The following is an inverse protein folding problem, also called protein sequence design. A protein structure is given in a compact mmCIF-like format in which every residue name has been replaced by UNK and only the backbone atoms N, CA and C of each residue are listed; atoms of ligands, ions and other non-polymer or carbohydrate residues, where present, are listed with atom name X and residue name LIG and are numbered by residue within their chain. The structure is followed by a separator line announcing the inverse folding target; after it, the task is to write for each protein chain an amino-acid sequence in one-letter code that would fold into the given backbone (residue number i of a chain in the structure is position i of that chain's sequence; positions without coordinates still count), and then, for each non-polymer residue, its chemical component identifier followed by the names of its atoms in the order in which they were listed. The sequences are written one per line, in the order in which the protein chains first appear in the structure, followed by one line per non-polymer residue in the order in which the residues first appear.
data_IF_120911166647
#
_entry.id   IF_120911166647
#
_cell.length_a   1.000
_cell.length_b   1.000
_cell.length_c   1.000
_cell.angle_alpha   90.00
_cell.angle_beta   90.00
_cell.angle_gamma   90.00
#
_symmetry.space_group_name_H-M   'P 1'
#
loop_
_entity.id
_entity.type
_entity.pdbx_description
1 polymer ?
#
# COMPACT_ATOMS: atom_id res chain seq x y z
N UNK A 1 -3.55 -3.99 -5.10
CA UNK A 1 -2.37 -3.80 -6.45
C UNK A 1 -3.34 -3.79 -7.09
N UNK A 2 -4.10 -2.55 -7.41
CA UNK A 2 -5.13 -1.92 -8.53
C UNK A 2 -3.91 -1.48 -9.86
N UNK A 3 -4.09 -1.86 -10.97
CA UNK A 3 -3.29 -1.54 -11.93
C UNK A 3 -2.86 0.20 -12.01
N UNK A 4 -2.06 0.44 -12.75
CA UNK A 4 -1.27 1.49 -12.32
C UNK A 4 -1.59 2.85 -13.62
N UNK A 5 -2.93 2.38 -14.41
CA UNK A 5 -3.14 3.07 -15.59
C UNK A 5 -1.73 3.95 -16.10
N UNK A 6 -0.76 2.24 -16.40
CA UNK A 6 0.76 2.30 -17.71
C UNK A 6 -0.09 2.61 -19.18
N UNK A 7 -0.67 2.52 -19.42
CA UNK A 7 -1.29 2.54 -21.25
C UNK A 7 -0.89 0.78 -21.45
N UNK A 8 -1.04 -0.40 -20.83
CA UNK A 8 -0.96 -1.84 -21.03
C UNK A 8 -1.64 -2.11 -21.04
N UNK A 9 -2.76 -3.36 -22.21
CA UNK A 9 -3.67 -3.91 -21.62
C UNK A 9 -3.07 -5.57 -21.23
N UNK A 10 -3.63 -5.68 -20.15
CA UNK A 10 -3.13 -7.32 -19.52
C UNK A 10 -4.16 -7.84 -20.07
N UNK A 11 -4.30 -8.57 -20.90
CA UNK A 11 -5.18 -10.29 -20.82
C UNK A 11 -4.97 -11.16 -20.08
N UNK A 12 -6.25 -12.20 -19.68
CA UNK A 12 -5.52 -13.04 -19.19
C UNK A 12 -6.27 -13.91 -20.13
N UNK A 13 -5.48 -15.18 -20.81
CA UNK A 13 -6.37 -16.67 -21.09
C UNK A 13 -6.73 -17.17 -20.34
N UNK A 14 -8.01 -17.40 -20.47
CA UNK A 14 -8.47 -18.51 -19.63
C UNK A 14 -9.54 -19.42 -20.67
N UNK A 15 -8.44 -20.88 -19.80
CA UNK A 15 -8.83 -21.60 -20.75
C UNK A 15 -10.53 -22.49 -20.69
N UNK A 16 -11.37 -22.17 -21.64
CA UNK A 16 -12.82 -22.95 -21.72
C UNK A 16 -12.75 -24.07 -22.28
N UNK A 17 -13.05 -25.04 -21.84
CA UNK A 17 -14.13 -26.25 -22.25
C UNK A 17 -11.74 -27.48 -22.65
N UNK A 18 -12.04 -28.63 -23.17
CA UNK A 18 -11.29 -29.69 -23.47
C UNK A 18 -11.11 -29.67 -24.62
N UNK A 19 -11.70 -29.23 -25.46
CA UNK A 19 -11.79 -29.33 -27.03
C UNK A 19 -11.40 -28.62 -27.93
N UNK A 20 -9.58 -28.86 -28.69
CA UNK A 20 -8.92 -28.04 -29.56
C UNK A 20 -9.69 -27.97 -30.99
N UNK A 21 -10.54 -27.41 -31.14
CA UNK A 21 -10.36 -27.09 -32.56
C UNK A 21 -10.45 -25.63 -33.22
N UNK A 22 -9.90 -25.04 -33.64
CA UNK A 22 -9.54 -24.01 -34.20
C UNK A 22 -11.08 -22.97 -34.61
N UNK A 23 -11.72 -22.53 -33.91
CA UNK A 23 -12.99 -21.84 -34.25
C UNK A 23 -12.08 -20.16 -34.49
N UNK A 24 -12.28 -20.14 -35.36
CA UNK A 24 -12.28 -18.23 -36.09
C UNK A 24 -13.42 -17.48 -35.21
N UNK A 25 -12.75 -17.24 -34.32
CA UNK A 25 -13.53 -16.41 -32.94
C UNK A 25 -13.14 -14.94 -33.79
N UNK A 26 -14.25 -14.45 -33.92
CA UNK A 26 -14.70 -13.13 -34.16
C UNK A 26 -14.60 -12.30 -32.68
N UNK A 27 -13.39 -11.41 -32.56
CA UNK A 27 -12.65 -10.61 -31.04
C UNK A 27 -14.21 -9.98 -30.83
N UNK A 28 -15.31 -10.82 -29.65
CA UNK A 28 -16.34 -9.85 -29.31
C UNK A 28 -16.89 -10.49 -28.33
N UNK A 29 -16.45 -11.84 -28.12
CA UNK A 29 -17.94 -12.69 -26.67
C UNK A 29 -17.19 -13.51 -25.42
N UNK A 30 -16.05 -13.58 -26.02
CA UNK A 30 -15.35 -14.55 -24.42
C UNK A 30 -14.41 -14.22 -23.84
N UNK A 31 -13.68 -13.09 -23.84
CA UNK A 31 -12.74 -12.75 -23.28
C UNK A 31 -13.09 -11.86 -21.91
N UNK A 32 -12.70 -12.25 -21.24
CA UNK A 32 -13.03 -11.55 -19.99
C UNK A 32 -12.25 -10.64 -20.06
N UNK A 33 -12.55 -9.23 -20.53
CA UNK A 33 -11.12 -8.36 -20.84
C UNK A 33 -11.08 -8.02 -19.39
N UNK A 34 -10.30 -7.99 -18.75
CA UNK A 34 -9.94 -7.41 -17.14
C UNK A 34 -9.46 -5.81 -17.50
N UNK A 35 -9.25 -5.30 -18.51
CA UNK A 35 -9.24 -3.83 -19.08
C UNK A 35 -9.40 -3.86 -20.41
N UNK A 36 -10.83 -3.17 -20.98
CA UNK A 36 -11.39 -2.75 -22.04
C UNK A 36 -10.83 -1.85 -22.32
N UNK A 37 -9.56 -0.95 -22.93
CA UNK A 37 -8.95 0.78 -22.88
C UNK A 37 -10.21 0.97 -24.36
N UNK A 38 -11.02 0.84 -24.35
CA UNK A 38 -12.49 1.42 -24.99
C UNK A 38 -12.99 2.26 -24.85
N UNK A 39 -12.56 3.11 -24.72
CA UNK A 39 -13.57 4.48 -24.41
C UNK A 39 -12.29 5.51 -24.33
N UNK A 40 -12.06 6.62 -25.20
CA UNK A 40 -10.95 7.75 -25.21
C UNK A 40 -11.20 8.75 -23.94
N UNK A 41 -11.52 8.23 -23.19
CA UNK A 41 -11.09 8.82 -21.46
C UNK A 41 -10.35 8.76 -20.34
N UNK A 42 -9.17 7.68 -20.84
CA UNK A 42 -8.28 7.50 -20.05
C UNK A 42 -8.34 7.70 -18.88
N UNK A 43 -7.79 8.16 -17.85
CA UNK A 43 -7.91 8.27 -16.54
C UNK A 43 -9.17 8.51 -15.69
N UNK A 44 -10.28 9.11 -16.73
CA UNK A 44 -11.25 9.28 -15.94
C UNK A 44 -12.20 7.97 -15.70
N UNK A 45 -11.96 6.74 -16.63
CA UNK A 45 -12.88 5.47 -16.69
C UNK A 45 -11.99 4.89 -15.51
N UNK A 46 -10.63 5.09 -15.91
CA UNK A 46 -9.53 4.27 -14.26
C UNK A 46 -10.47 4.73 -12.81
N UNK A 47 -10.67 5.97 -12.71
CA UNK A 47 -10.89 6.64 -11.58
C UNK A 47 -12.30 6.44 -11.53
N UNK A 48 -13.25 6.38 -11.95
CA UNK A 48 -14.76 5.84 -11.84
C UNK A 48 -14.52 4.37 -11.57
N UNK A 49 -14.58 3.57 -11.75
CA UNK A 49 -13.92 2.07 -11.94
C UNK A 49 -13.50 1.48 -10.30
N UNK A 50 -12.39 2.34 -10.10
CA UNK A 50 -11.91 2.77 -8.39
C UNK A 50 -12.49 2.92 -7.78
N UNK A 51 -13.51 3.94 -8.12
CA UNK A 51 -14.47 4.73 -6.85
C UNK A 51 -15.47 3.61 -6.86
N UNK A 52 -15.99 2.98 -7.87
CA UNK A 52 -16.96 2.04 -7.31
C UNK A 52 -16.31 0.86 -6.39
N UNK A 53 -15.59 0.52 -6.67
CA UNK A 53 -14.74 -0.63 -6.04
C UNK A 53 -14.21 -0.59 -4.48
N UNK A 54 -13.86 0.56 -3.98
CA UNK A 54 -13.24 1.31 -2.83
C UNK A 54 -14.66 1.69 -1.99
N UNK A 55 -15.57 2.02 -2.86
CA UNK A 55 -16.91 1.86 -2.01
C UNK A 55 -17.74 0.73 -1.43
N UNK A 56 -17.50 -0.36 -2.37
CA UNK A 56 -17.63 -1.87 -1.78
C UNK A 56 -16.69 -2.04 -1.07
N UNK A 57 -15.43 -1.94 -1.41
CA UNK A 57 -14.55 -2.99 -0.70
C UNK A 57 -14.82 -1.77 1.21
N UNK A 58 -15.11 -0.56 1.40
CA UNK A 58 -15.54 0.32 2.45
C UNK A 58 -16.30 -0.65 3.37
N UNK A 59 -17.77 -1.00 2.39
CA UNK A 59 -18.92 -2.03 2.83
C UNK A 59 -18.73 -3.44 3.21
N UNK A 60 -17.29 -3.88 2.52
CA UNK A 60 -17.28 -5.31 2.95
C UNK A 60 -16.31 -5.66 4.25
N UNK A 61 -15.49 -4.51 4.62
CA UNK A 61 -14.63 -3.80 6.11
C UNK A 61 -15.57 -4.34 7.16
N UNK A 62 -14.81 -5.06 7.97
CA UNK A 62 -15.17 -4.98 9.56
C UNK A 62 -14.57 -3.55 9.71
N UNK A 63 -15.45 -2.84 11.09
CA UNK A 63 -14.98 -1.71 11.61
C UNK A 63 -13.59 -1.42 11.75
N UNK A 64 -13.24 -3.01 12.37
CA UNK A 64 -11.44 -2.76 12.95
C UNK A 64 -10.42 -3.04 11.67
N UNK A 65 -10.93 -2.92 10.65
CA UNK A 65 -10.61 -2.85 8.90
C UNK A 65 -9.52 -2.46 9.09
N UNK A 66 -8.91 -2.61 8.01
CA UNK A 66 -7.82 -1.43 7.17
C UNK A 66 -7.42 -1.78 5.47
N UNK A 67 -6.97 -0.86 5.09
CA UNK A 67 -7.16 -1.37 3.29
C UNK A 67 -5.59 -0.40 3.18
N UNK A 68 -5.04 -1.20 2.10
CA UNK A 68 -3.67 -0.87 1.87
C UNK A 68 -4.03 -1.14 0.21
N UNK A 69 -3.79 0.32 -0.28
CA UNK A 69 -3.48 0.61 -1.38
C UNK A 69 -2.21 0.95 -2.11
N UNK A 70 -1.40 0.16 -3.02
CA UNK A 70 -0.37 0.33 -3.67
C UNK A 70 -0.43 1.03 -5.05
N UNK A 71 0.21 2.27 -4.74
CA UNK A 71 0.04 3.17 -5.92
C UNK A 71 1.55 3.88 -6.51
N UNK A 72 1.54 3.84 -7.66
CA UNK A 72 2.77 4.33 -8.31
C UNK A 72 2.41 6.24 -8.30
N UNK A 73 3.23 6.43 -8.86
CA UNK A 73 3.26 8.55 -8.85
C UNK A 73 1.96 8.70 -9.55
N UNK A 74 2.03 8.06 -10.84
CA UNK A 74 1.04 8.66 -11.99
C UNK A 74 -0.84 8.75 -11.13
N UNK A 75 -1.41 7.67 -10.72
CA UNK A 75 -2.27 7.52 -10.04
C UNK A 75 -2.90 7.70 -8.98
N UNK A 76 -1.66 7.72 -7.34
CA UNK A 76 -1.41 7.81 -6.10
C UNK A 76 -2.31 8.97 -5.58
N UNK A 77 -2.45 10.68 -6.13
CA UNK A 77 -2.90 11.46 -5.70
C UNK A 77 -4.58 11.04 -5.61
N UNK A 78 -5.13 10.56 -6.73
CA UNK A 78 -6.31 10.70 -6.95
C UNK A 78 -7.03 9.44 -6.08
N UNK A 79 -6.00 8.28 -5.99
CA UNK A 79 -7.21 7.49 -5.33
C UNK A 79 -6.77 7.97 -4.10
N UNK A 80 -5.78 8.72 -3.25
CA UNK A 80 -6.08 9.24 -2.41
C UNK A 80 -7.27 9.77 -1.80
N UNK A 81 -7.50 10.78 -2.76
CA UNK A 81 -8.67 12.09 -2.98
C UNK A 81 -10.04 10.83 -3.01
N UNK A 82 -9.66 9.98 -3.99
CA UNK A 82 -11.24 8.83 -4.06
C UNK A 82 -11.33 8.18 -2.58
N UNK A 83 -10.17 8.04 -1.53
CA UNK A 83 -10.12 7.18 -0.26
C UNK A 83 -10.84 8.03 0.62
N UNK A 84 -9.91 9.47 0.59
CA UNK A 84 -10.97 10.23 1.58
C UNK A 84 -12.13 10.65 1.51
N UNK A 85 -12.98 10.49 0.30
CA UNK A 85 -14.09 11.27 0.32
C UNK A 85 -14.87 9.89 0.99
N UNK A 86 -14.68 8.55 0.40
CA UNK A 86 -14.93 7.27 0.49
C UNK A 86 -15.40 6.75 2.18
N UNK A 87 -13.89 6.86 3.00
CA UNK A 87 -13.29 6.75 4.14
C UNK A 87 -13.99 7.56 5.44
N UNK A 88 -13.47 9.15 4.79
CA UNK A 88 -13.45 10.53 5.75
C UNK A 88 -11.91 10.52 5.88
N UNK A 89 -12.20 11.84 6.08
CA UNK A 89 -10.71 12.79 6.08
C UNK A 89 -9.72 12.03 7.48
N UNK A 90 -10.13 11.61 8.28
CA UNK A 90 -9.41 11.16 9.36
C UNK A 90 -9.06 9.48 9.55
N UNK A 91 -9.20 8.92 7.78
CA UNK A 91 -9.32 7.56 7.59
C UNK A 91 -7.67 7.17 7.69
N UNK A 92 -6.86 8.09 6.89
CA UNK A 92 -5.52 7.77 6.60
C UNK A 92 -4.71 7.31 7.95
N UNK A 93 -4.12 6.13 7.46
CA UNK A 93 -3.18 5.75 9.53
C UNK A 93 -1.63 6.04 8.40
N UNK A 94 -1.31 6.09 7.45
CA UNK A 94 0.73 5.67 6.97
C UNK A 94 0.70 5.83 5.66
N UNK A 95 1.21 6.50 5.00
CA UNK A 95 1.63 6.40 4.12
C UNK A 95 3.45 5.69 3.72
N UNK A 96 3.40 4.29 3.23
CA UNK A 96 4.10 3.57 3.33
C UNK A 96 5.31 4.00 2.09
N UNK A 97 6.82 4.06 1.89
CA UNK A 97 7.56 4.15 0.83
C UNK A 97 7.82 2.72 0.25
N UNK A 98 7.34 2.19 -0.70
CA UNK A 98 8.35 0.95 -1.12
C UNK A 98 9.51 1.47 -2.13
N UNK A 99 10.62 1.48 -1.56
CA UNK A 99 11.56 1.88 -2.50
C UNK A 99 12.28 0.34 -2.98
N UNK A 100 12.91 0.43 -4.00
CA UNK A 100 13.19 -0.31 -5.28
C UNK A 100 15.42 0.12 -5.24
N UNK A 101 15.63 -1.24 -3.96
CA UNK A 101 16.80 -0.94 -4.11
C UNK A 101 17.70 -1.59 -5.37
N UNK A 102 18.61 -0.99 -5.87
CA UNK A 102 18.99 -1.00 -7.10
C UNK A 102 18.73 -1.29 -8.32
N UNK A 103 17.44 -0.46 -8.22
CA UNK A 103 16.89 -0.28 -9.81
C UNK A 103 17.65 0.76 -10.93
N UNK A 104 18.39 0.65 -12.05
CA UNK A 104 19.13 0.88 -12.73
C UNK A 104 18.11 2.42 -13.62
N UNK A 105 18.17 3.63 -13.07
CA UNK A 105 17.52 4.54 -13.53
C UNK A 105 18.32 4.69 -14.76
N UNK A 106 17.77 5.43 -15.66
CA UNK A 106 18.24 5.70 -17.19
C UNK A 106 18.45 7.21 -17.26
N UNK A 107 19.03 8.23 -17.60
CA UNK A 107 19.65 9.69 -17.42
C UNK A 107 18.27 10.13 -17.30
N UNK A 108 17.88 10.81 -16.76
CA UNK A 108 16.52 11.51 -16.88
C UNK A 108 16.35 13.09 -16.65
N UNK A 109 15.59 13.80 -16.77
CA UNK A 109 16.08 15.24 -16.45
C UNK A 109 15.58 15.59 -14.87
N UNK A 110 15.30 14.35 -14.11
CA UNK A 110 14.55 14.53 -12.86
C UNK A 110 15.62 13.47 -11.88
N UNK A 111 14.64 13.50 -10.98
CA UNK A 111 15.48 12.14 -10.04
C UNK A 111 14.61 10.84 -10.13
N UNK A 112 15.68 9.93 -10.37
CA UNK A 112 15.25 8.52 -10.36
C UNK A 112 13.99 7.67 -9.55
N UNK A 113 13.12 7.93 -10.25
CA UNK A 113 11.55 7.18 -9.77
C UNK A 113 11.86 5.74 -9.22
N UNK A 114 12.06 5.72 -8.11
CA UNK A 114 13.00 4.60 -7.63
C UNK A 114 11.97 3.96 -6.29
N UNK A 115 10.96 4.56 -5.69
CA UNK A 115 10.05 4.41 -5.24
C UNK A 115 8.14 4.63 -5.51
N UNK A 116 7.56 3.57 -4.98
CA UNK A 116 6.18 3.46 -4.84
C UNK A 116 5.46 3.65 -3.18
N UNK A 117 4.10 4.21 -3.79
CA UNK A 117 3.53 4.73 -2.49
C UNK A 117 2.37 3.54 -1.97
N UNK A 118 2.36 3.05 -0.87
CA UNK A 118 1.81 2.17 -0.36
C UNK A 118 0.97 2.91 0.96
N UNK A 119 -0.80 3.36 0.68
CA UNK A 119 -1.12 3.87 1.62
C UNK A 119 -2.51 3.21 1.97
N UNK A 120 -2.59 3.68 3.41
CA UNK A 120 -3.41 2.69 4.32
C UNK A 120 -4.44 3.51 4.87
N UNK A 121 -5.67 3.07 4.79
CA UNK A 121 -6.74 3.53 5.60
C UNK A 121 -7.51 2.65 6.61
N UNK A 122 -8.02 3.38 7.39
CA UNK A 122 -8.85 2.59 8.28
C UNK A 122 -10.19 2.82 7.75
N UNK A 123 -11.33 1.95 7.90
CA UNK A 123 -12.81 2.04 8.25
C UNK A 123 -12.97 2.68 9.35
N UNK A 124 -12.59 2.50 10.54
CA UNK A 124 -12.60 3.19 11.63
C UNK A 124 -11.30 3.87 12.28
N UNK A 125 -11.11 5.00 12.49
CA UNK A 125 -9.55 5.52 12.84
C UNK A 125 -9.19 5.60 14.31
N UNK A 126 -10.70 5.16 15.17
CA UNK A 126 -10.28 5.03 16.76
C UNK A 126 -10.24 3.18 16.97
N UNK A 127 -10.56 2.39 16.30
CA UNK A 127 -10.40 1.13 16.14
C UNK A 127 -10.60 0.06 15.33
N UNK A 128 -8.96 0.59 14.79
CA UNK A 128 -8.66 -0.36 13.51
C UNK A 128 -7.37 -1.20 14.71
N UNK A 129 -6.97 -2.33 13.64
CA UNK A 129 -6.00 -2.88 14.38
C UNK A 129 -5.10 -3.44 14.30
N UNK A 130 -3.71 -2.89 14.29
CA UNK A 130 -2.51 -2.68 13.73
C UNK A 130 -1.27 -3.72 14.63
N UNK A 131 -1.14 -4.31 13.73
CA UNK A 131 -0.08 -5.94 14.36
C UNK A 131 1.09 -5.15 14.10
N UNK A 132 1.82 -4.92 15.22
CA UNK A 132 3.53 -4.45 15.02
C UNK A 132 4.03 -5.66 15.27
N UNK A 133 4.98 -5.06 13.84
CA UNK A 133 6.00 -6.40 12.84
C UNK A 133 7.70 -5.47 13.26
N UNK A 134 8.27 -6.82 13.59
CA UNK A 134 9.46 -6.68 14.10
C UNK A 134 10.45 -7.11 13.07
N UNK A 135 11.45 -6.95 12.67
CA UNK A 135 12.81 -7.20 11.93
C UNK A 135 14.04 -7.80 13.38
N UNK A 136 14.59 -8.91 12.37
CA UNK A 136 16.12 -9.11 13.34
C UNK A 136 16.80 -7.39 12.52
N UNK A 137 17.51 -7.20 13.44
CA UNK A 137 18.83 -6.62 13.35
C UNK A 137 19.95 -7.23 12.73
N UNK A 138 20.99 -6.56 12.13
CA UNK A 138 21.79 -7.17 11.56
C UNK A 138 23.06 -7.19 13.15
N UNK A 139 23.36 -6.55 13.27
CA UNK A 139 24.07 -6.09 14.64
C UNK A 139 23.16 -5.68 16.24
N UNK A 140 23.45 -5.98 17.25
CA UNK A 140 22.63 -5.59 18.27
C UNK A 140 23.17 -4.41 18.88
N UNK A 141 22.21 -3.34 19.13
CA UNK A 141 22.18 -2.24 19.33
C UNK A 141 21.90 -1.65 21.28
N UNK A 142 23.05 -1.05 21.78
CA UNK A 142 22.97 -0.58 22.78
C UNK A 142 21.76 0.71 23.04
N UNK A 143 20.61 0.69 23.13
CA UNK A 143 19.21 1.64 23.42
C UNK A 143 19.16 1.89 25.44
N UNK A 144 19.14 3.47 25.23
CA UNK A 144 18.86 3.94 26.19
C UNK A 144 17.59 3.00 27.38
N UNK A 145 17.46 2.37 28.41
CA UNK A 145 16.00 1.76 28.76
C UNK A 145 15.28 3.16 29.38
N UNK A 146 14.24 3.00 28.28
CA UNK A 146 12.93 4.40 28.74
C UNK A 146 12.05 3.56 29.76
N UNK A 147 11.21 4.28 30.47
CA UNK A 147 10.20 3.67 31.37
C UNK A 147 9.21 5.48 30.87
N UNK A 148 7.50 4.64 30.78
CA UNK A 148 6.72 5.68 30.92
C UNK A 148 6.04 5.86 31.98
N UNK A 149 6.49 7.73 32.58
CA UNK A 149 5.77 7.54 33.92
C UNK A 149 4.49 8.73 33.28
N UNK A 150 3.53 9.20 33.48
CA UNK A 150 2.66 10.07 33.54
C UNK A 150 2.31 10.54 32.27
N UNK A 151 2.57 9.84 31.05
CA UNK A 151 2.74 10.11 29.76
C UNK A 151 3.82 10.52 29.12
N UNK A 152 4.65 10.58 29.75
CA UNK A 152 6.73 10.55 29.51
C UNK A 152 7.03 9.96 29.37
N UNK A 153 8.21 9.31 27.99
CA UNK A 153 8.92 8.54 28.45
C UNK A 153 10.67 8.96 28.98
N UNK A 154 10.88 8.18 30.15
CA UNK A 154 12.31 9.31 31.26
C UNK A 154 13.24 7.95 30.91
N UNK A 155 13.96 8.22 31.05
CA UNK A 155 15.34 7.33 30.99
C UNK A 155 15.74 6.64 32.31
N UNK A 156 15.34 5.51 32.28
CA UNK A 156 15.56 5.23 33.82
C UNK A 156 17.03 5.15 33.99
N UNK A 157 17.10 5.61 35.78
CA UNK A 157 18.35 5.85 36.16
C UNK A 157 18.66 4.97 37.14
N UNK A 158 19.99 4.21 37.39
CA UNK A 158 20.26 3.54 38.37
C UNK A 158 20.47 4.31 39.90
N UNK A 159 20.41 3.64 41.01
CA UNK A 159 20.20 4.59 42.58
C UNK A 159 21.81 5.41 42.67
N UNK A 160 22.79 5.30 41.49
CA UNK A 160 23.60 6.35 41.45
C UNK A 160 23.33 7.42 40.76
N UNK A 161 22.38 7.31 39.73
CA UNK A 161 21.96 8.55 38.50
C UNK A 161 22.70 8.07 37.52
N UNK A 162 23.27 7.06 36.73
CA UNK A 162 23.70 6.87 35.78
C UNK A 162 22.42 5.53 34.87
N UNK A 163 22.15 6.73 33.66
CA UNK A 163 21.33 5.81 33.33
C UNK A 163 21.87 4.36 32.49
N UNK A 164 20.29 3.69 32.72
CA UNK A 164 20.62 1.99 32.52
C UNK A 164 20.41 2.04 30.53
N UNK A 165 21.07 0.90 29.99
CA UNK A 165 21.11 0.97 28.74
C UNK A 165 20.62 -1.02 28.88
N UNK A 166 19.70 -1.38 27.57
CA UNK A 166 19.28 -2.09 26.81
C UNK A 166 20.38 -2.75 25.70
N UNK A 167 20.31 -3.89 25.85
CA UNK A 167 20.69 -4.32 23.95
C UNK A 167 19.57 -5.19 23.39
N UNK A 168 18.92 -4.73 22.33
CA UNK A 168 17.76 -5.17 21.55
C UNK A 168 18.46 -5.77 20.04
N UNK A 169 17.92 -6.70 19.92
CA UNK A 169 18.21 -7.50 18.99
C UNK A 169 17.44 -7.54 17.75
N UNK A 170 16.52 -6.67 18.36
CA UNK A 170 15.13 -6.52 17.03
C UNK A 170 14.81 -5.50 17.04
N UNK A 171 14.55 -4.52 15.84
CA UNK A 171 13.99 -3.07 15.82
C UNK A 171 12.57 -3.20 14.89
N UNK A 172 11.27 -2.40 15.42
CA UNK A 172 10.23 -2.36 14.86
C UNK A 172 10.44 -2.04 12.93
N UNK A 173 9.64 -2.59 12.99
CA UNK A 173 9.47 -2.80 11.11
C UNK A 173 9.07 -1.35 10.85
N UNK A 174 9.91 -0.38 10.17
CA UNK A 174 9.34 0.78 9.61
C UNK A 174 8.81 1.57 8.46
N UNK A 175 8.01 2.29 7.48
CA UNK A 175 7.63 2.74 6.67
C UNK A 175 8.08 3.02 5.59
N UNK A 176 9.72 3.27 5.97
CA UNK A 176 10.64 3.79 4.49
C UNK A 176 12.01 2.20 4.61
#
# INVERSE_FOLDING_TARGET
DPPFDVGADFSMKIPVGDDSDPIQKDQSTLEMVAYRDVWGKGTDSYLQMMYERIVLIREALSETGTLYIHCDWHVGHYLKQICLEVFGENSVINEITWHYYNKMAPASQCFPRASDKIISFAKNSEQYIFHQQYEKRDKPVKQLKRQFVGGKAINVRDENGVVQYQVKDDKRLDDV
#
